data_IF_200356709992
#
_entry.id   IF_200356709992
#
_cell.length_a   1.000
_cell.length_b   1.000
_cell.length_c   1.000
_cell.angle_alpha   90.00
_cell.angle_beta   90.00
_cell.angle_gamma   90.00
#
_symmetry.space_group_name_H-M   'P 1'
#
loop_
_entity.id
_entity.type
_entity.pdbx_description
1 polymer ?
#
# COMPACT_ATOMS: atom_id res chain seq x y z
N UNK A 1 77.16 35.15 -10.24
CA UNK A 1 77.22 34.13 -9.30
C UNK A 1 75.38 33.71 -9.59
N UNK A 2 75.31 32.38 -10.41
CA UNK A 2 74.69 31.48 -10.90
C UNK A 2 73.15 30.92 -10.32
N UNK A 3 71.92 31.10 -10.89
CA UNK A 3 70.76 31.21 -10.39
C UNK A 3 70.56 29.34 -11.00
N UNK A 4 70.36 28.65 -9.80
CA UNK A 4 69.64 27.06 -10.24
C UNK A 4 68.75 27.01 -10.17
N UNK A 5 68.01 26.71 -11.44
CA UNK A 5 66.49 26.27 -11.72
C UNK A 5 65.93 25.14 -10.88
N UNK A 6 65.24 25.76 -10.51
CA UNK A 6 63.94 24.62 -9.70
C UNK A 6 63.31 23.85 -10.87
N UNK A 7 63.31 23.21 -10.99
CA UNK A 7 63.37 21.75 -12.01
C UNK A 7 61.87 20.92 -11.29
N UNK A 8 60.98 22.07 -11.34
CA UNK A 8 59.27 21.42 -11.19
C UNK A 8 58.81 19.94 -11.54
N UNK A 9 58.52 19.00 -10.35
CA UNK A 9 57.81 17.75 -10.87
C UNK A 9 56.90 18.18 -11.70
N UNK A 10 56.83 17.72 -12.93
CA UNK A 10 55.37 17.52 -13.96
C UNK A 10 54.63 16.31 -12.88
N UNK A 11 53.68 16.59 -12.78
CA UNK A 11 52.85 15.19 -11.99
C UNK A 11 52.24 14.83 -12.95
N UNK A 12 52.24 13.55 -13.11
CA UNK A 12 51.71 12.54 -13.98
C UNK A 12 50.16 12.86 -13.58
N UNK A 13 49.75 13.75 -14.52
CA UNK A 13 47.82 13.57 -14.75
C UNK A 13 47.97 12.59 -15.77
N UNK A 14 47.72 11.25 -14.67
CA UNK A 14 47.05 9.77 -15.78
C UNK A 14 46.12 10.20 -16.39
N UNK A 15 46.25 10.37 -17.65
CA UNK A 15 45.65 10.54 -19.18
C UNK A 15 44.38 9.94 -18.82
N UNK A 16 42.93 10.23 -18.35
CA UNK A 16 41.67 9.42 -18.69
C UNK A 16 41.33 9.40 -19.75
N UNK A 17 41.64 8.00 -20.16
CA UNK A 17 41.32 7.53 -21.65
C UNK A 17 39.63 7.40 -21.55
N UNK A 18 38.90 8.68 -21.97
CA UNK A 18 37.44 9.06 -22.08
C UNK A 18 36.94 8.01 -23.66
N UNK A 19 36.90 6.78 -23.41
CA UNK A 19 36.26 5.70 -24.48
C UNK A 19 34.71 6.38 -24.26
N UNK A 20 34.87 7.48 -25.01
CA UNK A 20 33.27 7.65 -24.74
C UNK A 20 32.55 7.16 -25.82
N UNK A 21 33.07 6.98 -26.58
CA UNK A 21 32.34 5.95 -28.40
C UNK A 21 31.55 4.87 -27.47
N UNK A 22 32.51 4.53 -26.61
CA UNK A 22 32.12 2.45 -25.90
C UNK A 22 31.17 2.72 -25.21
N UNK A 23 31.25 4.36 -24.34
CA UNK A 23 30.03 4.31 -23.11
C UNK A 23 28.45 4.74 -24.00
N UNK A 24 28.89 5.52 -24.71
CA UNK A 24 27.61 5.72 -25.37
C UNK A 24 27.20 4.81 -26.12
N UNK A 25 27.79 3.55 -26.69
CA UNK A 25 26.90 2.35 -27.03
C UNK A 25 26.71 1.65 -26.17
N UNK A 26 27.14 1.05 -25.00
CA UNK A 26 26.51 0.38 -23.69
C UNK A 26 25.38 1.60 -23.30
N UNK A 27 25.57 2.45 -23.40
CA UNK A 27 24.10 3.38 -22.51
C UNK A 27 23.10 3.25 -23.46
N UNK A 28 23.18 3.54 -25.06
CA UNK A 28 22.29 2.51 -25.85
C UNK A 28 21.48 1.64 -26.39
N UNK A 29 22.73 0.39 -25.35
CA UNK A 29 21.88 -0.81 -25.62
C UNK A 29 21.35 -0.65 -24.27
N UNK A 30 21.58 -0.50 -22.87
CA UNK A 30 20.83 -0.24 -21.73
C UNK A 30 19.59 0.50 -21.98
N UNK A 31 19.58 1.77 -22.49
CA UNK A 31 18.25 2.21 -22.85
C UNK A 31 17.04 1.30 -23.97
N UNK A 32 17.64 0.86 -24.98
CA UNK A 32 17.01 -0.12 -25.57
C UNK A 32 16.67 -1.00 -24.25
N UNK A 33 17.02 -1.89 -23.84
CA UNK A 33 16.92 -3.28 -23.04
C UNK A 33 15.90 -2.74 -21.94
N UNK A 34 16.04 -1.16 -21.37
CA UNK A 34 15.05 -1.08 -20.57
C UNK A 34 13.64 -0.66 -21.40
N UNK A 35 13.95 0.51 -22.68
CA UNK A 35 12.40 0.08 -23.18
C UNK A 35 11.79 -0.89 -23.43
N UNK A 36 12.63 -2.22 -24.20
CA UNK A 36 12.19 -3.13 -24.55
C UNK A 36 11.46 -3.85 -23.23
N UNK A 37 12.18 -3.97 -21.85
CA UNK A 37 11.34 -4.30 -20.80
C UNK A 37 10.01 -3.78 -20.65
N UNK A 38 10.14 -2.04 -20.53
CA UNK A 38 9.11 -1.56 -20.18
C UNK A 38 7.82 -1.99 -21.19
N UNK A 39 8.18 -1.79 -22.78
CA UNK A 39 7.13 -2.33 -23.66
C UNK A 39 6.76 -3.68 -23.47
N UNK A 40 7.16 -4.85 -23.06
CA UNK A 40 6.93 -5.95 -22.69
C UNK A 40 5.81 -6.00 -21.69
N UNK A 41 6.20 -4.98 -20.40
CA UNK A 41 5.60 -5.47 -19.12
C UNK A 41 4.24 -4.77 -19.75
N UNK A 42 3.68 -4.00 -20.94
CA UNK A 42 2.61 -2.68 -20.89
C UNK A 42 1.69 -3.94 -21.58
N UNK A 43 2.88 -4.64 -22.59
CA UNK A 43 1.70 -5.50 -23.36
C UNK A 43 1.40 -6.76 -22.60
N UNK A 44 2.31 -7.38 -22.11
CA UNK A 44 1.62 -8.25 -20.74
C UNK A 44 0.10 -7.46 -20.09
N UNK A 45 0.41 -6.75 -19.44
CA UNK A 45 -0.52 -6.10 -18.91
C UNK A 45 -1.81 -5.94 -19.58
N UNK A 46 -1.57 -5.23 -20.68
CA UNK A 46 -2.52 -5.16 -21.94
C UNK A 46 -3.81 -6.60 -21.87
N UNK A 47 -2.74 -7.25 -22.85
CA UNK A 47 -3.14 -8.69 -22.30
C UNK A 47 -3.99 -9.15 -21.53
N UNK A 48 -3.13 -8.97 -20.26
CA UNK A 48 -4.46 -9.72 -18.84
C UNK A 48 -5.34 -9.04 -18.56
N UNK A 49 -5.30 -7.80 -18.65
CA UNK A 49 -6.53 -7.15 -18.81
C UNK A 49 -7.63 -7.10 -19.87
N UNK A 50 -7.40 -7.62 -21.10
CA UNK A 50 -7.89 -7.59 -22.35
C UNK A 50 -8.90 -9.31 -22.12
N UNK A 51 -8.05 -9.84 -21.27
CA UNK A 51 -8.85 -11.67 -21.16
C UNK A 51 -9.79 -11.42 -20.22
N UNK A 52 -8.93 -10.66 -18.90
CA UNK A 52 -10.33 -10.54 -17.81
C UNK A 52 -11.01 -9.79 -18.34
N UNK A 53 -11.46 -8.65 -18.92
CA UNK A 53 -12.09 -7.99 -19.33
C UNK A 53 -13.72 -8.77 -20.80
N UNK A 54 -12.56 -9.65 -21.63
CA UNK A 54 -13.41 -10.52 -22.47
C UNK A 54 -13.86 -11.58 -21.32
N UNK A 55 -13.41 -12.06 -20.81
CA UNK A 55 -13.67 -13.27 -19.81
C UNK A 55 -15.34 -12.80 -19.07
N UNK A 56 -14.85 -11.95 -18.15
CA UNK A 56 -15.77 -11.53 -16.84
C UNK A 56 -17.04 -10.47 -17.50
N UNK A 57 -17.12 -9.53 -18.43
CA UNK A 57 -18.00 -9.11 -18.65
C UNK A 57 -19.41 -9.95 -18.79
N UNK A 58 -19.26 -10.58 -20.14
CA UNK A 58 -20.65 -11.27 -19.52
C UNK A 58 -21.02 -12.36 -18.61
N UNK A 59 -20.80 -12.35 -17.08
CA UNK A 59 -21.33 -12.80 -16.45
C UNK A 59 -21.76 -11.66 -14.94
N UNK A 60 -21.21 -10.71 -15.28
CA UNK A 60 -21.62 -9.17 -14.75
C UNK A 60 -22.94 -8.71 -14.84
N UNK A 61 -24.47 -9.47 -13.89
CA UNK A 61 -25.27 -9.02 -14.08
C UNK A 61 -25.89 -9.29 -12.74
N UNK A 62 -27.06 -8.49 -12.39
CA UNK A 62 -27.81 -8.53 -11.49
C UNK A 62 -27.85 -9.33 -10.05
N UNK A 63 -27.96 -10.14 -10.52
CA UNK A 63 -27.66 -11.58 -9.81
C UNK A 63 -26.42 -11.85 -9.06
N UNK A 64 -25.11 -11.91 -10.00
CA UNK A 64 -23.98 -11.48 -9.48
C UNK A 64 -23.86 -10.98 -8.30
N UNK A 65 -24.06 -9.12 -8.06
CA UNK A 65 -24.22 -8.64 -7.01
C UNK A 65 -25.20 -8.62 -5.74
N UNK A 66 -26.33 -9.77 -6.14
CA UNK A 66 -27.40 -9.89 -5.24
C UNK A 66 -27.33 -11.60 -4.60
N UNK A 67 -26.87 -12.42 -5.33
CA UNK A 67 -26.09 -13.63 -4.69
C UNK A 67 -25.35 -14.00 -4.36
N UNK A 68 -25.33 -14.94 -3.10
CA UNK A 68 -24.48 -15.62 -2.37
C UNK A 68 -23.47 -16.50 -3.11
N UNK A 69 -22.41 -16.87 -2.51
CA UNK A 69 -21.51 -18.20 -2.99
C UNK A 69 -21.94 -19.44 -3.01
N UNK A 70 -22.05 -19.84 -4.77
CA UNK A 70 -22.74 -21.33 -4.90
C UNK A 70 -22.09 -22.25 -5.23
N UNK A 71 -21.94 -23.70 -5.28
CA UNK A 71 -21.33 -24.64 -5.66
C UNK A 71 -22.18 -24.95 -7.45
N UNK A 72 -23.03 -23.90 -7.76
CA UNK A 72 -23.35 -23.41 -9.33
C UNK A 72 -22.64 -23.05 -9.53
N UNK A 73 -22.36 -22.90 -10.84
CA UNK A 73 -22.14 -21.37 -11.67
C UNK A 73 -22.65 -20.38 -11.79
N UNK A 74 -23.49 -20.58 -11.97
CA UNK A 74 -24.66 -20.40 -12.76
C UNK A 74 -25.36 -19.00 -11.75
N UNK A 75 -25.38 -19.39 -10.16
CA UNK A 75 -26.56 -19.21 -8.73
C UNK A 75 -24.91 -18.49 -8.03
N UNK A 76 -23.63 -18.63 -8.65
CA UNK A 76 -22.52 -17.60 -7.92
C UNK A 76 -22.82 -16.42 -7.71
N UNK A 77 -22.74 -15.75 -6.66
CA UNK A 77 -22.47 -14.06 -6.50
C UNK A 77 -21.56 -13.86 -5.37
N UNK A 78 -21.00 -12.38 -5.60
CA UNK A 78 -19.99 -11.67 -4.48
C UNK A 78 -20.49 -11.18 -3.37
N UNK A 79 -22.05 -11.02 -2.98
CA UNK A 79 -22.24 -9.84 -2.01
C UNK A 79 -21.64 -9.68 -1.19
N UNK A 80 -21.48 -11.44 -0.26
CA UNK A 80 -21.22 -11.49 1.22
C UNK A 80 -19.77 -10.51 0.59
N UNK A 81 -18.63 -10.99 0.20
CA UNK A 81 -17.51 -10.39 -0.40
C UNK A 81 -17.30 -9.59 -0.86
N UNK A 82 -18.28 -8.92 -1.21
CA UNK A 82 -17.94 -7.10 -1.53
C UNK A 82 -18.44 -6.30 -0.19
N UNK A 83 -19.55 -6.44 0.62
CA UNK A 83 -20.01 -5.98 1.64
C UNK A 83 -18.43 -6.19 2.53
N UNK A 84 -18.17 -7.18 2.77
CA UNK A 84 -16.99 -8.06 3.86
C UNK A 84 -15.39 -7.18 3.11
N UNK A 85 -15.62 -6.94 2.10
CA UNK A 85 -14.76 -5.78 1.64
C UNK A 85 -14.61 -4.83 2.22
N UNK A 86 -15.68 -4.06 2.08
CA UNK A 86 -16.05 -2.80 2.73
C UNK A 86 -15.99 -2.53 4.11
N UNK A 87 -16.60 -3.47 4.95
CA UNK A 87 -16.28 -3.51 6.09
C UNK A 87 -14.86 -3.51 6.66
N UNK A 88 -13.97 -4.42 5.76
CA UNK A 88 -12.62 -4.36 6.40
C UNK A 88 -12.10 -3.89 6.18
N UNK A 89 -12.07 -2.91 4.67
CA UNK A 89 -11.45 -1.38 4.75
C UNK A 89 -11.72 0.11 5.52
N UNK A 90 -13.20 -0.38 6.20
CA UNK A 90 -13.40 0.72 7.14
C UNK A 90 -12.82 0.45 8.28
N UNK A 91 -12.24 -0.71 8.78
CA UNK A 91 -11.68 -1.02 9.68
C UNK A 91 -10.14 -0.71 10.12
N UNK A 92 -9.55 -1.16 8.41
CA UNK A 92 -8.31 -0.98 8.36
C UNK A 92 -7.85 0.94 8.28
N UNK A 93 -8.79 1.62 7.36
CA UNK A 93 -8.92 2.73 7.32
C UNK A 93 -8.73 3.54 8.83
N UNK A 94 -10.06 3.42 9.20
CA UNK A 94 -10.01 3.66 11.01
C UNK A 94 -8.89 3.63 12.16
N UNK A 95 -8.26 2.15 11.84
CA UNK A 95 -7.45 1.83 12.39
C UNK A 95 -6.20 2.70 12.25
N UNK A 96 -5.55 2.02 11.09
CA UNK A 96 -4.14 2.12 10.32
C UNK A 96 -4.32 3.90 10.47
N UNK A 97 -4.91 4.75 9.57
CA UNK A 97 -4.37 5.82 9.48
C UNK A 97 -4.03 6.90 10.32
N UNK A 98 -4.81 6.85 11.42
CA UNK A 98 -4.80 7.49 12.74
C UNK A 98 -3.32 7.29 13.50
N UNK A 99 -3.38 5.89 13.42
CA UNK A 99 -2.22 5.06 14.19
C UNK A 99 -1.07 5.83 13.60
N UNK A 100 -0.98 5.26 12.42
CA UNK A 100 0.39 5.25 11.36
C UNK A 100 0.49 6.90 11.23
N UNK A 101 -0.20 7.57 10.93
CA UNK A 101 0.35 8.91 11.02
C UNK A 101 0.45 9.80 12.15
N UNK A 102 0.27 9.45 13.32
CA UNK A 102 0.34 9.43 14.65
C UNK A 102 1.93 9.41 15.11
N UNK A 103 1.76 8.20 14.76
CA UNK A 103 3.17 7.73 15.23
C UNK A 103 4.59 8.26 14.29
N UNK A 104 4.07 8.24 13.17
CA UNK A 104 5.25 9.24 12.28
C UNK A 104 5.20 10.64 12.66
N UNK A 105 3.84 11.01 12.71
CA UNK A 105 4.54 13.08 13.27
C UNK A 105 5.10 12.56 14.96
N UNK A 106 5.13 11.74 15.54
CA UNK A 106 5.89 11.61 16.68
C UNK A 106 7.02 11.16 16.49
N UNK A 107 7.09 10.28 15.88
CA UNK A 107 8.86 10.33 15.62
C UNK A 107 9.75 11.17 14.69
N UNK A 108 9.09 12.01 13.91
CA UNK A 108 9.63 12.53 12.99
C UNK A 108 9.56 13.96 13.52
N UNK A 109 8.83 14.50 14.52
CA UNK A 109 8.70 16.20 15.08
C UNK A 109 8.84 15.84 16.27
N UNK A 110 8.95 15.25 17.33
CA UNK A 110 8.96 14.92 18.41
C UNK A 110 9.74 13.92 19.50
N UNK A 111 10.05 13.35 18.77
CA UNK A 111 11.20 12.32 19.61
C UNK A 111 12.65 12.64 19.54
N UNK A 112 13.50 12.53 20.66
CA UNK A 112 14.26 12.78 20.83
C UNK A 112 15.70 11.97 19.72
N UNK A 113 16.59 12.40 19.21
CA UNK A 113 17.47 11.75 18.21
C UNK A 113 18.69 10.81 19.40
N UNK A 114 17.79 9.35 19.89
CA UNK A 114 18.51 8.62 20.37
C UNK A 114 18.52 7.67 20.41
N UNK A 115 19.20 6.28 20.83
CA UNK A 115 19.83 5.09 20.01
C UNK A 115 18.48 4.18 20.03
N UNK A 116 17.51 4.68 20.99
CA UNK A 116 15.93 3.65 21.41
C UNK A 116 14.94 4.23 20.29
N UNK A 117 14.78 5.37 19.48
CA UNK A 117 14.55 6.12 18.34
C UNK A 117 15.04 5.26 17.74
N UNK A 118 16.11 5.68 17.47
CA UNK A 118 17.00 5.00 15.67
C UNK A 118 16.48 3.29 16.39
N UNK A 119 16.42 2.76 16.93
CA UNK A 119 15.93 1.15 17.41
C UNK A 119 14.31 1.08 16.16
N UNK A 120 13.83 1.59 16.82
CA UNK A 120 12.36 1.57 16.85
C UNK A 120 12.33 1.95 15.08
N UNK A 121 12.84 3.15 14.22
CA UNK A 121 12.68 3.32 12.93
C UNK A 121 13.43 2.37 12.07
N UNK A 122 14.69 1.67 12.20
CA UNK A 122 15.04 0.67 12.16
C UNK A 122 14.21 -0.82 12.10
N UNK A 123 13.51 -0.60 13.11
CA UNK A 123 12.50 -2.14 13.35
C UNK A 123 11.60 -1.94 11.99
N UNK A 124 10.47 -0.53 12.28
CA UNK A 124 9.33 -0.37 11.09
C UNK A 124 10.05 -0.46 9.62
N UNK A 125 11.38 -0.30 9.52
CA UNK A 125 11.73 -0.15 7.99
C UNK A 125 11.41 -1.93 7.64
N UNK A 126 12.37 -2.47 8.64
CA UNK A 126 12.28 -3.96 8.35
C UNK A 126 10.88 -4.63 8.27
N UNK A 127 10.07 -4.33 9.36
CA UNK A 127 8.48 -4.69 9.70
C UNK A 127 8.17 -4.46 7.91
N UNK A 128 8.03 -3.52 7.23
CA UNK A 128 7.33 -3.60 5.97
C UNK A 128 8.01 -4.34 4.86
N UNK A 129 9.00 -5.10 5.20
CA UNK A 129 9.87 -5.90 4.49
C UNK A 129 9.51 -7.56 5.15
N UNK A 130 8.59 -8.07 5.72
CA UNK A 130 7.71 -8.99 6.35
C UNK A 130 7.15 -9.79 5.65
N UNK A 131 7.00 -10.95 5.10
CA UNK A 131 5.92 -11.81 4.30
C UNK A 131 4.85 -11.31 4.97
N UNK A 132 3.54 -11.08 3.84
CA UNK A 132 2.20 -10.73 4.60
C UNK A 132 1.87 -11.77 5.51
N UNK A 133 1.82 -13.22 5.04
CA UNK A 133 1.47 -14.25 5.80
C UNK A 133 1.75 -14.34 7.10
N UNK A 134 2.98 -14.09 7.80
CA UNK A 134 3.40 -14.01 8.97
C UNK A 134 2.62 -12.58 10.19
N UNK A 135 2.32 -11.72 9.11
CA UNK A 135 1.36 -10.89 9.60
C UNK A 135 0.02 -11.48 9.45
N UNK A 136 -0.63 -12.06 8.84
CA UNK A 136 -1.75 -13.32 9.24
C UNK A 136 -1.91 -14.27 10.16
N UNK A 137 -0.62 -15.07 10.30
CA UNK A 137 -0.63 -15.71 11.52
C UNK A 137 -0.03 -14.99 13.25
N UNK A 138 0.67 -14.06 13.20
CA UNK A 138 -0.03 -12.78 14.29
C UNK A 138 -1.26 -12.52 14.88
N UNK A 139 -2.22 -11.88 13.36
CA UNK A 139 -3.30 -11.74 13.58
C UNK A 139 -4.07 -13.28 14.43
N UNK A 140 -3.96 -14.12 13.55
CA UNK A 140 -4.51 -15.44 13.90
C UNK A 140 -3.98 -15.82 15.48
N UNK A 141 -3.04 -15.46 16.11
CA UNK A 141 -2.67 -15.79 17.65
C UNK A 141 -3.15 -14.41 18.30
N UNK A 142 -3.34 -13.52 17.94
CA UNK A 142 -3.29 -12.23 18.50
C UNK A 142 -4.60 -11.62 18.62
N UNK A 143 -5.13 -11.07 17.53
CA UNK A 143 -6.51 -10.97 16.86
C UNK A 143 -7.74 -11.75 17.39
N UNK A 144 -7.59 -12.98 16.72
CA UNK A 144 -8.84 -14.01 16.82
C UNK A 144 -9.09 -14.97 17.74
N UNK A 145 -7.69 -15.31 18.79
CA UNK A 145 -7.33 -16.20 19.82
C UNK A 145 -7.24 -15.26 20.99
N UNK A 146 -6.07 -14.76 21.30
CA UNK A 146 -5.94 -13.94 22.59
C UNK A 146 -7.41 -12.58 22.87
N UNK A 147 -7.58 -11.86 21.71
CA UNK A 147 -8.37 -10.91 21.37
C UNK A 147 -9.76 -11.25 21.41
N UNK A 148 -10.15 -12.90 21.25
CA UNK A 148 -11.62 -13.42 21.20
C UNK A 148 -12.76 -12.39 22.13
N UNK A 149 -12.52 -12.52 23.05
CA UNK A 149 -13.99 -11.83 23.81
C UNK A 149 -14.17 -10.21 23.41
N UNK A 150 -13.36 -9.70 22.80
CA UNK A 150 -13.27 -8.33 21.92
C UNK A 150 -13.25 -8.24 20.46
N UNK A 151 -12.79 -8.90 19.88
CA UNK A 151 -13.16 -9.37 18.41
C UNK A 151 -13.61 -10.28 17.83
N UNK A 152 -14.48 -11.26 19.12
CA UNK A 152 -15.69 -11.99 18.38
C UNK A 152 -14.79 -13.16 17.54
N UNK A 153 -13.73 -13.17 17.38
CA UNK A 153 -12.66 -14.66 17.33
C UNK A 153 -13.18 -14.29 15.41
N UNK A 154 -13.04 -15.00 14.76
CA UNK A 154 -13.42 -15.03 13.37
C UNK A 154 -13.75 -14.09 12.71
N UNK A 155 -13.43 -12.70 12.58
CA UNK A 155 -14.64 -11.10 12.29
C UNK A 155 -14.06 -10.48 11.69
N UNK A 156 -14.97 -9.63 10.54
CA UNK A 156 -14.39 -8.46 10.18
C UNK A 156 -13.37 -7.79 10.95
N UNK A 157 -13.53 -7.21 12.42
CA UNK A 157 -12.68 -6.62 13.25
C UNK A 157 -10.84 -7.23 13.48
N UNK A 158 -11.49 -8.67 13.52
CA UNK A 158 -9.73 -9.24 13.72
C UNK A 158 -9.10 -9.44 11.93
N UNK A 159 -9.84 -9.39 10.99
CA UNK A 159 -9.65 -9.44 9.98
C UNK A 159 -8.77 -8.11 9.53
N UNK A 160 -9.54 -7.17 9.92
CA UNK A 160 -9.25 -5.34 9.62
C UNK A 160 -8.26 -4.93 10.50
N UNK A 161 -7.65 -5.36 12.13
CA UNK A 161 -6.62 -5.60 12.76
C UNK A 161 -5.35 -6.32 12.21
N UNK A 162 -5.64 -6.99 11.50
CA UNK A 162 -4.42 -7.84 10.99
C UNK A 162 -3.99 -7.16 9.59
N UNK A 163 -4.76 -6.83 8.41
CA UNK A 163 -4.48 -5.95 7.60
C UNK A 163 -4.24 -4.57 8.27
N UNK A 164 -4.35 -3.75 8.83
CA UNK A 164 -3.71 -2.36 9.30
C UNK A 164 -2.57 -2.66 10.16
N UNK A 165 -2.25 -3.44 10.84
CA UNK A 165 -1.01 -4.17 11.48
C UNK A 165 0.27 -4.63 10.23
N UNK A 166 -0.33 -5.13 8.91
CA UNK A 166 0.48 -5.34 7.57
C UNK A 166 0.76 -3.56 7.15
N UNK A 167 -0.39 -3.18 7.38
CA UNK A 167 0.19 -1.88 5.98
C UNK A 167 0.72 -0.18 7.21
N UNK A 168 0.70 -1.04 8.77
CA UNK A 168 1.03 0.39 9.30
C UNK A 168 2.69 1.02 9.11
N UNK A 169 3.93 0.20 9.00
CA UNK A 169 4.57 0.44 8.81
C UNK A 169 4.61 1.19 7.45
N UNK A 170 4.07 0.85 6.23
CA UNK A 170 4.37 1.81 5.14
C UNK A 170 3.70 2.74 5.41
N UNK A 171 2.65 3.02 6.26
CA UNK A 171 2.05 4.28 6.33
C UNK A 171 2.84 5.25 7.35
N UNK A 172 3.71 4.47 7.96
CA UNK A 172 4.13 5.88 8.96
C UNK A 172 5.56 5.76 8.00
N UNK A 173 6.04 5.08 7.49
CA UNK A 173 7.53 5.64 6.23
C UNK A 173 6.92 6.31 5.24
N UNK A 174 6.10 6.07 4.81
CA UNK A 174 5.25 7.24 3.87
C UNK A 174 5.16 8.59 4.64
N UNK A 175 4.55 9.08 5.49
CA UNK A 175 4.12 9.85 6.27
C UNK A 175 5.35 10.68 7.16
N UNK A 176 6.38 10.01 7.01
CA UNK A 176 7.64 10.41 7.63
C UNK A 176 8.45 11.18 6.46
N UNK A 177 8.47 10.54 5.43
CA UNK A 177 8.99 10.94 4.30
C UNK A 177 8.10 12.36 3.81
N UNK A 178 7.00 12.22 3.95
CA UNK A 178 6.44 13.49 3.96
C UNK A 178 6.69 14.77 4.30
N UNK A 179 6.28 14.32 5.91
CA UNK A 179 7.16 15.42 6.85
C UNK A 179 8.55 16.05 6.20
N UNK A 180 9.42 15.03 6.27
CA UNK A 180 10.70 15.18 5.83
C UNK A 180 11.15 16.46 4.65
N UNK A 181 10.19 16.18 3.54
CA UNK A 181 9.76 16.56 2.79
C UNK A 181 9.42 18.15 2.89
N UNK A 182 9.40 19.19 3.88
CA UNK A 182 8.87 20.08 4.08
C UNK A 182 9.49 21.23 4.36
N UNK A 183 10.47 21.95 3.93
CA UNK A 183 11.13 22.96 4.31
C UNK A 183 11.97 23.21 5.74
N UNK A 184 12.77 23.34 6.16
CA UNK A 184 13.45 23.11 7.39
C UNK A 184 13.03 24.79 8.39
N UNK A 185 13.36 26.04 6.87
CA UNK A 185 13.10 27.23 7.05
C UNK A 185 11.34 27.33 7.75
N UNK A 186 10.41 27.04 7.29
CA UNK A 186 9.08 27.29 7.58
C UNK A 186 8.85 26.66 9.20
N UNK A 187 9.63 25.60 9.86
CA UNK A 187 9.98 25.65 11.23
C UNK A 187 10.19 26.61 11.82
N UNK A 188 11.93 27.15 10.99
CA UNK A 188 12.08 28.04 11.99
C UNK A 188 11.59 29.24 11.96
N UNK A 189 10.82 29.54 10.70
CA UNK A 189 10.36 31.26 10.67
C UNK A 189 8.98 30.91 12.11
N UNK A 190 8.04 29.71 12.29
CA UNK A 190 7.16 29.52 13.13
C UNK A 190 7.92 29.86 14.89
N UNK A 191 8.81 29.34 14.66
CA UNK A 191 10.02 29.40 16.14
C UNK A 191 10.29 30.82 16.40
N UNK A 192 10.94 31.52 15.53
CA UNK A 192 11.05 32.90 15.25
C UNK A 192 9.96 33.99 15.49
N UNK A 193 8.58 33.51 15.34
CA UNK A 193 7.34 34.48 16.13
C UNK A 193 6.75 33.72 17.48
N UNK A 194 7.60 32.91 17.92
CA UNK A 194 7.19 32.29 19.36
C UNK A 194 6.85 31.66 19.25
N UNK A 195 6.35 30.71 18.09
CA UNK A 195 5.29 29.51 18.22
C UNK A 195 6.08 28.42 19.05
N UNK A 196 5.05 27.49 20.08
CA UNK A 196 5.98 26.61 20.39
C UNK A 196 5.60 24.98 19.20
N UNK A 197 6.33 24.27 19.15
CA UNK A 197 6.48 23.42 18.66
C UNK A 197 5.46 22.11 18.29
N UNK A 198 4.30 22.14 18.79
CA UNK A 198 3.04 21.88 19.04
C UNK A 198 2.37 22.58 17.90
N UNK A 199 2.72 24.17 17.83
CA UNK A 199 1.96 24.79 16.75
C UNK A 199 2.57 25.37 15.61
N UNK A 200 3.74 24.95 15.77
CA UNK A 200 4.45 24.86 14.61
C UNK A 200 4.14 23.59 13.44
N UNK A 201 3.90 22.58 14.21
CA UNK A 201 3.91 21.35 13.50
C UNK A 201 1.96 21.37 12.88
N UNK A 202 1.74 21.24 14.06
CA UNK A 202 -0.17 21.35 13.71
C UNK A 202 -0.72 22.58 12.25
N UNK A 203 0.13 23.87 12.48
CA UNK A 203 -0.17 24.99 11.87
C UNK A 203 0.29 25.13 10.53
N UNK A 204 1.48 24.50 10.18
CA UNK A 204 2.52 24.66 8.83
C UNK A 204 2.85 23.55 8.43
N UNK A 205 3.19 22.71 9.43
CA UNK A 205 3.95 21.22 8.39
C UNK A 205 3.11 20.31 8.26
N UNK A 206 2.45 19.74 9.27
CA UNK A 206 1.45 18.72 9.24
C UNK A 206 0.16 19.15 7.46
N UNK A 207 -0.34 20.42 7.84
CA UNK A 207 -0.94 20.67 6.37
C UNK A 207 -0.49 21.09 5.11
N UNK A 208 0.84 21.29 5.04
CA UNK A 208 1.67 21.28 4.11
C UNK A 208 2.48 20.04 3.69
N UNK A 209 2.68 19.11 4.61
CA UNK A 209 2.91 17.20 4.28
C UNK A 209 1.63 16.60 3.65
N UNK A 210 0.37 17.49 3.99
CA UNK A 210 -0.29 16.58 4.04
C UNK A 210 -1.17 15.81 2.43
N UNK A 211 -0.41 16.43 1.36
CA UNK A 211 -0.63 15.74 0.08
C UNK A 211 0.24 14.48 0.06
N UNK A 212 1.25 14.59 0.87
CA UNK A 212 2.19 13.66 0.63
C UNK A 212 1.55 12.36 1.61
N UNK A 213 1.58 12.68 2.41
CA UNK A 213 0.75 12.02 3.78
C UNK A 213 -0.75 11.39 2.99
N UNK A 214 -1.97 12.07 2.33
CA UNK A 214 -2.74 11.49 1.85
C UNK A 214 -2.32 10.41 0.95
N UNK A 215 -1.44 10.42 0.06
CA UNK A 215 -0.78 9.61 -1.12
C UNK A 215 -0.22 8.69 -0.38
N UNK A 216 0.26 8.89 0.44
CA UNK A 216 1.11 7.15 0.94
C UNK A 216 0.18 6.35 1.60
N UNK A 217 -0.91 6.83 2.42
CA UNK A 217 -2.11 6.14 3.01
C UNK A 217 -3.04 5.73 1.76
N UNK A 218 -3.45 6.20 0.50
CA UNK A 218 -4.13 5.65 -0.27
C UNK A 218 -3.26 4.69 -1.28
N UNK A 219 -1.73 4.90 -1.56
CA UNK A 219 -1.13 3.73 -1.78
C UNK A 219 -1.32 2.41 -0.91
N UNK A 220 -1.11 2.82 0.38
CA UNK A 220 -0.83 1.50 1.82
C UNK A 220 -2.18 0.72 1.72
N UNK A 221 -3.34 1.90 1.37
CA UNK A 221 -4.72 1.14 1.56
C UNK A 221 -5.30 0.58 -0.04
N UNK A 222 -4.75 0.92 -0.81
CA UNK A 222 -4.66 0.30 -2.27
C UNK A 222 -4.21 -1.36 -2.36
N UNK A 223 -3.43 -1.10 -1.84
CA UNK A 223 -2.65 -2.72 -1.32
C UNK A 223 -2.93 -3.26 -0.11
N UNK A 224 -3.70 -2.87 0.57
CA UNK A 224 -4.90 -3.74 2.23
C UNK A 224 -5.67 -4.63 1.12
N UNK A 225 -6.42 -4.01 0.33
CA UNK A 225 -8.03 -4.44 -0.24
C UNK A 225 -7.14 -5.60 -1.65
N UNK A 226 -6.17 -5.74 -2.07
CA UNK A 226 -5.88 -6.74 -2.99
C UNK A 226 -5.51 -8.10 -2.30
N UNK A 227 -4.92 -8.21 -0.74
CA UNK A 227 -4.13 -8.51 0.23
C UNK A 227 -5.26 -9.91 0.63
N UNK A 228 -4.69 -11.36 0.03
CA UNK A 228 -5.28 -12.33 0.60
C UNK A 228 -4.78 -13.66 1.45
N UNK A 229 -3.37 -13.49 1.49
CA UNK A 229 -2.73 -14.48 2.02
C UNK A 229 -2.60 -13.93 3.74
N UNK A 230 -2.69 -13.32 4.48
CA UNK A 230 -2.90 -12.88 5.94
C UNK A 230 -4.23 -12.94 6.09
N UNK A 231 -5.50 -13.21 5.33
CA UNK A 231 -6.50 -13.23 5.41
C UNK A 231 -7.26 -14.57 5.40
N UNK A 232 -6.28 -15.89 4.52
CA UNK A 232 -6.60 -17.19 4.41
C UNK A 232 -5.99 -17.69 5.99
N UNK A 233 -4.53 -16.99 6.49
CA UNK A 233 -4.03 -17.57 7.93
C UNK A 233 -5.25 -17.46 8.74
N UNK A 234 -5.74 -16.29 9.20
CA UNK A 234 -6.50 -16.02 10.12
C UNK A 234 -7.96 -16.56 9.95
N UNK A 235 -7.91 -17.60 9.03
CA UNK A 235 -8.97 -18.07 8.51
C UNK A 235 -10.70 -17.47 8.24
N UNK A 236 -10.37 -16.47 7.47
CA UNK A 236 -11.31 -16.41 6.78
C UNK A 236 -11.93 -16.67 5.50
N UNK A 237 -13.58 -17.16 5.84
CA UNK A 237 -14.32 -18.19 5.29
C UNK A 237 -14.56 -17.84 3.83
N UNK A 238 -14.24 -18.76 2.86
CA UNK A 238 -14.71 -18.43 1.16
C UNK A 238 -15.92 -19.13 1.00
N UNK A 239 -16.81 -19.05 1.95
CA UNK A 239 -18.13 -19.66 1.42
C UNK A 239 -18.80 -19.41 3.12
N UNK A 240 -19.35 -18.37 2.70
CA UNK A 240 -20.87 -17.73 3.98
C UNK A 240 -21.64 -16.96 3.49
N UNK A 241 -22.57 -17.61 4.50
CA UNK A 241 -24.48 -17.79 3.52
C UNK A 241 -24.94 -15.87 4.60
N UNK A 242 -23.96 -15.37 5.24
CA UNK A 242 -24.50 -13.97 5.14
C UNK A 242 -24.04 -13.33 5.21
N UNK A 243 -24.23 -11.76 5.20
CA UNK A 243 -23.36 -10.51 5.19
C UNK A 243 -22.91 -9.95 6.35
N UNK A 244 -22.27 -9.67 6.61
CA UNK A 244 -21.33 -9.13 7.58
C UNK A 244 -22.35 -7.53 8.02
N UNK A 245 -22.78 -7.53 8.94
CA UNK A 245 -23.85 -6.93 9.78
C UNK A 245 -23.15 -6.09 11.34
N UNK A 246 -22.25 -6.09 11.46
CA UNK A 246 -21.26 -5.93 12.60
C UNK A 246 -20.06 -6.22 12.68
N UNK A 247 -19.21 -5.77 13.37
CA UNK A 247 -17.49 -5.58 13.63
C UNK A 247 -16.72 -7.23 13.97
N UNK A 248 -18.08 -7.73 14.95
CA UNK A 248 -17.64 -9.04 15.15
C UNK A 248 -18.64 -10.04 14.34
N UNK A 249 -19.06 -10.12 13.75
CA UNK A 249 -19.56 -10.62 12.26
C UNK A 249 -18.64 -11.71 11.64
N UNK A 250 -18.91 -13.08 11.73
CA UNK A 250 -17.96 -13.66 10.08
C UNK A 250 -17.73 -13.13 9.01
N UNK A 251 -17.02 -12.68 7.96
CA UNK A 251 -16.78 -12.37 6.63
C UNK A 251 -15.73 -13.32 6.16
N UNK A 252 -15.83 -12.57 4.75
CA UNK A 252 -14.90 -12.74 3.52
C UNK A 252 -14.52 -11.87 2.60
N UNK A 253 -13.54 -11.86 2.03
CA UNK A 253 -13.72 -10.97 1.31
C UNK A 253 -13.50 -10.96 -0.40
N UNK A 254 -13.33 -10.25 -1.11
CA UNK A 254 -13.25 -10.10 -2.58
C UNK A 254 -12.35 -11.19 -3.04
N UNK A 255 -10.27 -10.94 -2.58
CA UNK A 255 -10.08 -11.93 -3.04
C UNK A 255 -9.39 -12.80 -2.84
N UNK A 256 -10.30 -13.28 -1.50
CA UNK A 256 -10.40 -14.46 -1.12
C UNK A 256 -11.82 -15.34 -1.53
N UNK A 257 -12.74 -14.82 -2.63
CA UNK A 257 -13.71 -15.22 -2.90
C UNK A 257 -13.05 -15.45 -4.79
N UNK A 258 -12.58 -14.62 -5.58
CA UNK A 258 -11.53 -14.72 -6.27
C UNK A 258 -10.70 -15.88 -5.81
N UNK A 259 -9.95 -16.27 -5.39
CA UNK A 259 -9.03 -17.01 -4.89
C UNK A 259 -9.86 -18.87 -4.68
N UNK A 260 -10.93 -18.72 -4.23
CA UNK A 260 -11.80 -19.42 -4.48
C UNK A 260 -12.04 -20.19 -5.83
N UNK A 261 -12.83 -18.81 -6.36
CA UNK A 261 -12.91 -19.39 -7.71
C UNK A 261 -12.28 -20.28 -8.41
N UNK A 262 -11.03 -18.84 -8.94
CA UNK A 262 -10.17 -19.40 -9.75
C UNK A 262 -9.13 -21.41 -9.45
N UNK A 263 -9.47 -21.62 -7.96
CA UNK A 263 -8.97 -22.95 -7.81
C UNK A 263 -10.05 -23.61 -7.82
N UNK A 264 -11.08 -23.39 -8.73
CA UNK A 264 -12.19 -24.49 -9.05
C UNK A 264 -11.89 -24.98 -10.93
N UNK A 265 -11.95 -26.46 -10.63
CA UNK A 265 -11.95 -26.95 -11.99
C UNK A 265 -12.80 -26.52 -13.19
N UNK A 266 -13.66 -26.21 -12.93
CA UNK A 266 -14.84 -25.97 -13.94
C UNK A 266 -14.37 -24.38 -14.88
N UNK A 267 -14.60 -24.76 -15.57
CA UNK A 267 -14.01 -23.19 -16.52
C UNK A 267 -15.07 -21.91 -16.49
N UNK A 268 -16.37 -22.61 -15.82
CA UNK A 268 -17.37 -21.33 -15.97
C UNK A 268 -16.73 -20.11 -14.22
N UNK A 269 -16.47 -21.34 -13.27
CA UNK A 269 -15.84 -20.52 -12.40
C UNK A 269 -14.60 -19.52 -12.70
N UNK A 270 -13.94 -19.82 -13.24
CA UNK A 270 -12.75 -19.13 -14.36
C UNK A 270 -13.51 -17.89 -14.70
N UNK A 271 -14.65 -18.05 -15.31
CA UNK A 271 -15.46 -16.70 -16.01
C UNK A 271 -16.07 -15.30 -14.75
N UNK A 272 -16.31 -16.11 -13.66
CA UNK A 272 -17.01 -15.87 -12.61
C UNK A 272 -15.78 -15.12 -11.63
N UNK A 273 -14.75 -15.43 -11.83
CA UNK A 273 -13.61 -15.38 -10.97
C UNK A 273 -13.26 -13.81 -11.63
N UNK A 274 -12.73 -13.90 -13.34
CA UNK A 274 -12.77 -12.96 -13.94
C UNK A 274 -14.12 -11.55 -13.76
N UNK A 275 -14.64 -11.85 -13.60
CA UNK A 275 -16.34 -10.85 -13.30
C UNK A 275 -15.61 -10.39 -11.58
N UNK A 276 -15.42 -10.91 -10.78
CA UNK A 276 -15.08 -10.51 -9.33
C UNK A 276 -13.71 -9.53 -9.55
N UNK A 277 -12.95 -9.91 -10.44
CA UNK A 277 -11.85 -9.01 -10.67
C UNK A 277 -11.67 -7.59 -10.91
N UNK A 278 -12.82 -7.82 -12.25
CA UNK A 278 -13.23 -6.08 -12.54
C UNK A 278 -14.14 -5.69 -11.35
N UNK A 279 -14.47 -6.24 -10.77
CA UNK A 279 -15.63 -5.37 -9.62
C UNK A 279 -14.72 -4.97 -8.45
N UNK A 280 -13.68 -5.89 -8.72
CA UNK A 280 -12.52 -5.24 -7.17
C UNK A 280 -11.62 -4.27 -7.99
N UNK A 281 -11.45 -4.46 -9.33
CA UNK A 281 -11.03 -3.24 -9.93
C UNK A 281 -11.33 -1.94 -10.03
N UNK A 282 -12.48 -1.89 -10.11
CA UNK A 282 -13.43 -1.10 -10.13
C UNK A 282 -13.71 -0.36 -8.53
N UNK A 283 -14.01 -1.30 -7.56
CA UNK A 283 -13.73 -1.00 -6.62
C UNK A 283 -12.57 -0.45 -5.76
N UNK A 284 -12.09 -0.92 -6.38
CA UNK A 284 -9.95 -0.21 -5.79
C UNK A 284 -10.01 1.12 -6.77
N UNK A 285 -10.33 1.64 -7.63
CA UNK A 285 -10.30 2.46 -8.40
C UNK A 285 -11.08 3.68 -7.92
N UNK A 286 -12.71 3.31 -7.58
CA UNK A 286 -13.47 3.95 -6.75
C UNK A 286 -12.93 4.56 -5.46
N UNK A 287 -12.54 3.86 -4.73
CA UNK A 287 -11.65 4.48 -3.41
C UNK A 287 -10.58 5.22 -3.49
N UNK A 288 -9.76 4.83 -4.81
CA UNK A 288 -8.41 6.05 -5.05
C UNK A 288 -9.04 7.11 -5.82
N UNK A 289 -10.21 7.45 -6.61
CA UNK A 289 -10.48 8.44 -7.02
C UNK A 289 -10.76 9.55 -5.83
N UNK A 290 -12.02 8.69 -4.53
CA UNK A 290 -12.57 9.54 -3.92
C UNK A 290 -10.96 9.82 -3.06
N UNK A 291 -10.11 9.49 -2.96
CA UNK A 291 -8.98 9.55 -2.50
C UNK A 291 -8.16 10.38 -2.39
N UNK A 292 -8.47 11.00 -3.59
CA UNK A 292 -6.96 11.63 -4.89
C UNK A 292 -8.39 13.08 -4.78
N UNK A 293 -9.58 12.66 -4.96
CA UNK A 293 -10.42 14.15 -4.95
C UNK A 293 -10.18 14.81 -3.44
N UNK A 294 -10.51 13.94 -2.07
CA UNK A 294 -9.96 14.41 -0.67
C UNK A 294 -8.31 15.35 -0.87
N UNK A 295 -7.57 14.42 -1.37
CA UNK A 295 -6.28 15.24 -1.74
C UNK A 295 -6.18 16.37 -2.33
N UNK A 296 -6.70 16.39 -3.69
CA UNK A 296 -6.71 17.60 -4.32
C UNK A 296 -7.66 19.02 -3.37
N UNK A 297 -8.32 18.68 -2.98
CA UNK A 297 -9.29 19.72 -1.84
C UNK A 297 -8.34 20.49 -0.84
N UNK A 298 -7.36 19.46 -0.40
CA UNK A 298 -6.53 20.35 0.69
C UNK A 298 -5.22 20.88 0.11
N UNK A 299 -5.42 20.63 -1.67
CA UNK A 299 -3.57 21.32 -2.10
C UNK A 299 -4.33 22.74 -2.65
N UNK A 300 -5.50 22.73 -3.11
CA UNK A 300 -5.93 23.80 -3.57
C UNK A 300 -6.55 24.98 -2.36
N UNK A 301 -6.38 25.20 -1.21
CA UNK A 301 -6.54 25.41 -0.09
C UNK A 301 -5.56 26.52 0.23
N UNK A 302 -4.77 26.29 -0.23
CA UNK A 302 -3.39 27.26 -0.35
C UNK A 302 -2.95 27.88 -1.32
#
# INVERSE_FOLDING_TARGET
MTAQGIKGKEGVVGSFDQNLSGRYNRDKIFAAAAWSATVVSVVVLAWLLFTILKDGLGTINFNFFSAFPSRKPEQAGIKPAFFGTLWLMMVVAATSFPIGVGAAIYLEEFADDNWFTRLVEINIGNLAGVPSIIYGLLGLAVFKRIMEPITGGNSVLSGGLTLSLLILPVIIVATREALRAVPTSMRLAGFALGANRWQVVWSHVLPSAMPGVLTGVILALSRAIGETAPLIAIGAVAFIRSTPSSLQSPFTAMPIQIYNWVGRPQAEFHQIAASGIIVLMVMLLFMNAIAIYFRNRFQQTR
#
